data_IF_324530504637
#
_entry.id   IF_324530504637
#
_cell.length_a   1.000
_cell.length_b   1.000
_cell.length_c   1.000
_cell.angle_alpha   90.00
_cell.angle_beta   90.00
_cell.angle_gamma   90.00
#
_symmetry.space_group_name_H-M   'P 1'
#
loop_
_entity.id
_entity.type
_entity.pdbx_description
1 polymer ?
#
# COMPACT_ATOMS: atom_id res chain seq x y z
N UNK A 1 -47.72 -9.57 4.23
CA UNK A 1 -48.89 -8.34 4.80
C UNK A 1 -50.09 -8.91 4.14
N UNK A 2 -51.53 -9.02 4.30
CA UNK A 2 -52.53 -9.10 4.01
C UNK A 2 -53.38 -8.11 3.63
N UNK A 3 -52.91 -7.62 2.64
CA UNK A 3 -54.44 -6.30 1.83
C UNK A 3 -55.84 -6.68 2.08
N UNK A 4 -56.55 -5.72 2.05
CA UNK A 4 -57.92 -6.07 2.11
C UNK A 4 -58.75 -6.98 1.04
N UNK A 5 -58.00 -7.41 -0.10
CA UNK A 5 -58.18 -8.59 -1.03
C UNK A 5 -57.56 -10.43 -0.69
N UNK A 6 -57.01 -10.09 0.58
CA UNK A 6 -57.05 -11.39 0.99
C UNK A 6 -55.68 -12.42 0.36
N UNK A 7 -54.91 -11.25 -0.60
CA UNK A 7 -53.41 -11.76 -0.68
C UNK A 7 -52.40 -11.70 0.38
N UNK A 8 -51.42 -12.52 0.67
CA UNK A 8 -50.65 -12.47 1.41
C UNK A 8 -49.22 -11.92 0.71
N UNK A 9 -48.94 -11.25 0.81
CA UNK A 9 -47.67 -10.11 0.24
C UNK A 9 -46.26 -10.78 1.21
N UNK A 10 -45.56 -11.28 0.63
CA UNK A 10 -44.18 -11.41 1.18
C UNK A 10 -43.64 -10.53 0.98
N UNK A 11 -42.60 -9.15 1.79
CA UNK A 11 -41.93 -8.51 1.71
C UNK A 11 -40.60 -9.42 1.35
N UNK A 12 -39.93 -9.33 0.51
CA UNK A 12 -38.33 -8.67 0.77
C UNK A 12 -37.51 -7.95 0.21
N UNK A 13 -36.55 -8.34 1.13
CA UNK A 13 -35.68 -6.85 0.84
C UNK A 13 -34.11 -7.48 1.25
N UNK A 14 -33.47 -6.79 0.01
CA UNK A 14 -32.20 -7.39 -0.18
C UNK A 14 -31.45 -5.91 -0.27
N UNK A 15 -30.36 -5.86 0.37
CA UNK A 15 -29.46 -5.02 0.35
C UNK A 15 -28.12 -5.62 -0.81
N UNK A 16 -27.68 -4.73 -1.28
CA UNK A 16 -26.59 -5.22 -2.50
C UNK A 16 -25.23 -4.32 -1.95
N UNK A 17 -24.47 -4.83 -1.18
CA UNK A 17 -23.29 -4.16 -0.42
C UNK A 17 -22.46 -3.22 -2.04
N UNK A 18 -21.87 -3.20 -2.13
CA UNK A 18 -20.55 -2.68 -2.61
C UNK A 18 -19.38 -3.59 -2.79
N UNK A 19 -18.08 -3.58 -3.85
CA UNK A 19 -16.86 -4.25 -4.06
C UNK A 19 -16.37 -3.94 -2.20
N UNK A 20 -15.25 -4.46 -1.52
CA UNK A 20 -14.53 -4.00 -0.62
C UNK A 20 -13.88 -2.39 -1.00
N UNK A 21 -13.81 -1.97 -0.09
CA UNK A 21 -12.82 -0.80 0.40
C UNK A 21 -11.59 -0.50 1.07
N UNK A 22 -10.98 0.43 0.32
CA UNK A 22 -9.45 0.85 1.10
C UNK A 22 -10.15 1.39 2.32
N UNK A 23 -9.41 1.75 3.51
CA UNK A 23 -9.54 2.76 4.51
C UNK A 23 -9.04 4.03 4.06
N UNK A 24 -9.88 5.06 4.31
CA UNK A 24 -9.75 5.99 3.55
C UNK A 24 -10.36 6.18 2.68
N UNK A 25 -10.92 5.32 1.98
CA UNK A 25 -11.61 6.09 0.71
C UNK A 25 -12.84 5.98 0.63
N UNK A 26 -13.79 6.47 -0.42
CA UNK A 26 -15.27 6.28 -0.85
C UNK A 26 -15.63 4.99 -1.11
N UNK A 27 -16.77 4.55 -0.60
CA UNK A 27 -17.49 3.25 -1.30
C UNK A 27 -17.57 3.82 -2.78
N UNK A 28 -18.26 2.09 -3.06
CA UNK A 28 -19.09 2.63 -4.08
C UNK A 28 -21.06 2.41 -3.65
N UNK A 29 -21.80 2.25 -4.37
CA UNK A 29 -22.75 2.51 -4.03
C UNK A 29 -23.14 1.14 -3.19
N UNK A 30 -23.63 1.19 -2.26
CA UNK A 30 -25.09 0.14 -1.25
C UNK A 30 -26.47 0.99 -2.20
N UNK A 31 -27.22 -0.33 -2.46
CA UNK A 31 -28.28 -0.30 -2.55
C UNK A 31 -29.47 -0.97 -1.95
N UNK A 32 -30.74 -0.68 -2.12
CA UNK A 32 -31.73 -1.71 -1.50
C UNK A 32 -32.94 -1.90 -2.54
N UNK A 33 -33.13 -3.26 -2.97
CA UNK A 33 -34.33 -3.80 -3.59
C UNK A 33 -35.34 -4.52 -2.73
N UNK A 34 -36.52 -3.65 -3.31
CA UNK A 34 -37.63 -4.87 -2.53
C UNK A 34 -38.60 -5.10 -3.21
N UNK A 35 -38.99 -6.62 -2.97
CA UNK A 35 -39.90 -7.03 -3.58
C UNK A 35 -41.36 -7.70 -3.16
N UNK A 36 -42.43 -7.10 -3.61
CA UNK A 36 -42.26 -6.63 -5.36
C UNK A 36 -42.04 -5.41 -5.08
N UNK A 37 -41.43 -4.46 -6.70
CA UNK A 37 -41.14 -3.63 -6.40
C UNK A 37 -42.56 -2.35 -6.63
N UNK A 38 -43.15 -2.85 -6.53
CA UNK A 38 -44.29 -1.61 -6.72
C UNK A 38 -45.16 -1.21 -5.45
N UNK A 39 -44.22 -1.60 -4.39
CA UNK A 39 -44.82 -1.15 -3.28
C UNK A 39 -43.86 -0.18 -2.84
N UNK A 40 -45.00 1.26 -2.20
CA UNK A 40 -45.13 2.39 -1.75
C UNK A 40 -43.93 1.94 -0.54
N UNK A 41 -42.49 2.81 -0.39
CA UNK A 41 -41.65 2.81 0.97
C UNK A 41 -41.45 4.47 1.22
N UNK A 42 -42.14 3.97 2.83
CA UNK A 42 -42.11 5.42 3.47
C UNK A 42 -40.87 6.13 3.82
N UNK A 43 -40.07 4.96 4.30
CA UNK A 43 -38.91 5.54 4.65
C UNK A 43 -37.55 4.76 4.49
N UNK A 44 -36.57 4.84 4.38
CA UNK A 44 -35.13 4.24 4.31
C UNK A 44 -34.54 4.67 5.55
N UNK A 45 -33.42 3.86 6.44
CA UNK A 45 -32.66 3.96 7.55
C UNK A 45 -31.17 3.29 7.45
N UNK A 46 -30.21 3.28 6.68
CA UNK A 46 -29.11 2.85 6.40
C UNK A 46 -28.57 3.02 8.30
N UNK A 47 -28.02 1.49 8.56
CA UNK A 47 -27.00 1.41 9.53
C UNK A 47 -26.09 0.63 9.52
N UNK A 48 -25.00 0.21 10.38
CA UNK A 48 -23.86 -0.59 10.36
C UNK A 48 -23.96 -0.94 11.93
N UNK A 49 -23.36 -2.20 11.67
CA UNK A 49 -22.85 -2.93 12.65
C UNK A 49 -21.18 -3.20 12.44
N UNK A 50 -20.81 -3.73 13.62
CA UNK A 50 -18.85 -3.79 13.43
C UNK A 50 -19.23 -5.25 14.29
N UNK A 51 -18.15 -6.73 14.81
CA UNK A 51 -18.41 -7.21 15.88
C UNK A 51 -17.69 -6.55 17.24
N UNK A 52 -18.92 -7.85 17.87
CA UNK A 52 -18.63 -6.67 19.42
C UNK A 52 -17.45 -7.21 19.65
N UNK A 53 -16.56 -6.17 20.70
CA UNK A 53 -15.54 -5.98 20.68
C UNK A 53 -14.30 -5.65 19.86
N UNK A 54 -14.70 -5.02 18.67
CA UNK A 54 -13.75 -4.37 17.93
C UNK A 54 -12.66 -3.07 18.33
N UNK A 55 -11.92 -2.96 18.37
CA UNK A 55 -10.66 -2.10 18.42
C UNK A 55 -10.97 -0.48 17.48
N UNK A 56 -9.94 0.21 17.02
CA UNK A 56 -10.08 1.02 16.49
C UNK A 56 -10.95 1.74 16.06
N UNK A 57 -12.17 2.12 17.01
CA UNK A 57 -13.07 3.15 16.49
C UNK A 57 -13.84 2.61 14.98
N UNK A 58 -14.07 1.42 14.90
CA UNK A 58 -14.93 1.76 13.37
C UNK A 58 -16.38 2.29 13.18
N UNK A 59 -16.01 2.87 11.98
CA UNK A 59 -16.86 4.14 11.72
C UNK A 59 -17.44 3.68 10.01
N UNK A 60 -18.57 4.11 9.85
CA UNK A 60 -19.20 3.98 8.52
C UNK A 60 -20.17 5.39 8.66
N UNK A 61 -19.94 6.25 7.56
CA UNK A 61 -20.73 7.49 7.47
C UNK A 61 -21.52 7.27 6.02
N UNK A 62 -22.77 6.94 6.36
CA UNK A 62 -23.30 6.96 4.87
C UNK A 62 -23.86 8.73 4.46
N UNK A 63 -23.32 9.21 2.87
CA UNK A 63 -23.70 10.09 2.59
C UNK A 63 -25.25 10.74 2.11
N UNK A 64 -26.41 9.47 2.07
CA UNK A 64 -27.70 9.66 1.93
C UNK A 64 -28.59 8.87 3.19
N UNK A 65 -28.42 8.72 4.17
CA UNK A 65 -28.66 7.53 4.92
C UNK A 65 -30.26 7.51 4.90
N UNK A 66 -31.10 8.17 4.58
CA UNK A 66 -32.27 8.02 4.54
C UNK A 66 -32.89 7.44 2.90
N UNK A 67 -32.32 7.56 2.02
CA UNK A 67 -32.26 7.15 0.45
C UNK A 67 -32.51 5.41 0.11
N UNK A 68 -32.88 5.33 -1.44
CA UNK A 68 -32.78 3.68 -1.62
C UNK A 68 -31.25 3.23 -1.55
N UNK A 69 -30.66 4.32 -2.58
CA UNK A 69 -29.23 3.95 -2.64
C UNK A 69 -28.51 5.21 -1.75
N UNK A 70 -27.10 4.67 -1.35
CA UNK A 70 -26.09 5.13 -0.66
C UNK A 70 -24.82 5.32 -0.59
N UNK A 71 -23.79 5.89 -0.42
CA UNK A 71 -22.47 5.70 -0.38
C UNK A 71 -21.59 5.91 0.87
N UNK A 72 -20.82 5.56 1.28
CA UNK A 72 -20.08 5.74 2.51
C UNK A 72 -19.00 6.37 2.00
N UNK A 73 -19.37 7.86 2.70
CA UNK A 73 -18.02 9.08 2.52
C UNK A 73 -16.66 8.67 2.81
N UNK A 74 -16.03 8.15 3.47
CA UNK A 74 -14.87 7.69 4.11
C UNK A 74 -15.46 6.31 5.15
N UNK A 75 -14.54 4.96 5.06
CA UNK A 75 -14.74 3.91 5.49
C UNK A 75 -12.84 3.85 6.41
N UNK A 76 -13.42 3.37 7.63
CA UNK A 76 -12.16 3.05 9.02
C UNK A 76 -12.23 1.51 8.67
N UNK A 77 -11.10 1.03 8.68
CA UNK A 77 -10.90 -0.20 9.70
C UNK A 77 -10.54 -0.26 10.74
N UNK A 78 -11.09 -1.38 11.05
CA UNK A 78 -10.65 -1.79 12.31
C UNK A 78 -10.35 -2.85 13.05
N UNK A 79 -10.01 -3.32 14.22
CA UNK A 79 -9.40 -4.16 14.62
C UNK A 79 -10.43 -5.72 15.48
N UNK A 80 -10.21 -6.60 15.09
CA UNK A 80 -11.22 -7.69 15.31
C UNK A 80 -10.31 -9.08 15.44
N UNK A 81 -9.84 -9.38 16.70
CA UNK A 81 -9.98 -9.01 17.80
C UNK A 81 -9.49 -8.22 18.30
N UNK A 82 -9.64 -7.51 19.26
CA UNK A 82 -9.13 -5.94 19.69
C UNK A 82 -7.81 -6.10 19.98
N UNK A 83 -6.55 -6.20 18.65
CA UNK A 83 -4.91 -6.22 19.39
C UNK A 83 -4.46 -5.62 18.42
N UNK A 84 -3.44 -4.85 18.85
CA UNK A 84 -2.43 -4.05 18.28
C UNK A 84 -1.86 -4.69 17.16
N UNK A 85 -1.37 -5.67 17.91
CA UNK A 85 -0.47 -6.56 16.82
C UNK A 85 -1.34 -7.55 15.40
N UNK A 86 -0.67 -6.84 14.35
CA UNK A 86 -0.82 -6.99 13.07
C UNK A 86 -1.16 -8.64 12.65
N UNK A 87 -0.78 -9.67 13.28
CA UNK A 87 -0.49 -11.08 13.55
C UNK A 87 -2.08 -11.65 13.68
N UNK A 88 -2.56 -10.43 14.51
CA UNK A 88 -3.86 -11.11 15.41
C UNK A 88 -4.88 -10.47 15.09
N UNK A 89 -4.67 -9.21 13.98
CA UNK A 89 -6.07 -8.77 13.50
C UNK A 89 -6.22 -8.90 11.90
N UNK A 90 -5.14 -8.89 11.31
CA UNK A 90 -5.07 -9.29 9.68
C UNK A 90 -5.07 -7.83 9.56
N UNK A 91 -5.09 -7.63 8.00
CA UNK A 91 -5.06 -6.51 7.35
C UNK A 91 -6.58 -5.58 6.57
N UNK A 92 -7.92 -6.64 7.34
CA UNK A 92 -8.65 -6.43 6.54
C UNK A 92 -10.41 -6.62 7.75
N UNK A 93 -11.07 -5.73 7.69
CA UNK A 93 -12.15 -5.85 8.58
C UNK A 93 -13.89 -6.20 7.80
N UNK A 94 -15.17 -6.19 8.58
CA UNK A 94 -16.10 -6.33 7.93
C UNK A 94 -16.93 -5.81 8.73
N UNK A 95 -17.93 -4.82 8.16
CA UNK A 95 -18.94 -4.50 8.51
C UNK A 95 -20.15 -5.09 8.22
N UNK A 96 -21.20 -5.42 8.71
CA UNK A 96 -22.95 -6.10 8.51
C UNK A 96 -23.01 -4.37 8.39
N UNK A 97 -23.79 -4.80 6.74
CA UNK A 97 -24.57 -3.32 6.57
C UNK A 97 -26.30 -3.81 6.15
N UNK A 98 -26.43 -2.51 7.27
CA UNK A 98 -28.30 -2.96 7.07
C UNK A 98 -29.03 -1.63 6.23
N UNK A 99 -29.96 -2.09 5.85
CA UNK A 99 -30.93 -1.12 5.42
C UNK A 99 -32.34 -1.33 6.10
N UNK A 100 -32.92 -0.64 7.08
CA UNK A 100 -34.53 -0.71 7.31
C UNK A 100 -35.57 -0.45 6.76
N UNK A 101 -36.37 -0.81 6.08
CA UNK A 101 -37.33 0.36 5.18
C UNK A 101 -38.72 -0.06 6.06
N UNK A 102 -39.22 1.15 5.44
CA UNK A 102 -40.68 1.69 6.46
C UNK A 102 -41.96 1.40 4.96
N UNK A 103 -42.73 0.15 5.32
CA UNK A 103 -43.68 0.49 4.54
C UNK A 103 -45.32 0.10 5.47
N UNK A 104 -46.15 0.76 4.78
CA UNK A 104 -47.06 0.79 5.47
C UNK A 104 -47.10 1.34 7.41
N UNK A 105 -46.24 2.08 7.81
CA UNK A 105 -45.65 1.78 9.04
C UNK A 105 -45.44 0.97 9.84
N UNK A 106 -45.12 -0.48 9.09
CA UNK A 106 -44.27 -1.82 9.51
C UNK A 106 -42.87 -1.81 8.95
N UNK A 107 -41.90 -1.85 9.84
CA UNK A 107 -40.29 -2.16 9.26
C UNK A 107 -39.92 -3.45 9.11
N UNK A 108 -39.28 -3.44 7.93
CA UNK A 108 -38.66 -4.72 6.98
C UNK A 108 -37.03 -4.07 6.88
N UNK A 109 -36.44 -5.45 6.99
CA UNK A 109 -34.95 -5.28 7.10
C UNK A 109 -34.84 -6.79 6.07
N UNK A 110 -33.60 -6.66 5.47
CA UNK A 110 -32.78 -7.78 5.06
C UNK A 110 -32.75 -8.96 5.70
N UNK A 111 -33.08 -10.31 5.59
CA UNK A 111 -32.73 -11.73 6.69
C UNK A 111 -31.46 -12.21 6.76
N UNK A 112 -30.60 -11.72 5.99
CA UNK A 112 -29.33 -12.45 5.41
C UNK A 112 -27.80 -11.46 5.91
N UNK A 113 -28.44 -10.21 6.40
CA UNK A 113 -27.37 -9.29 7.12
C UNK A 113 -26.29 -9.25 5.84
N UNK A 114 -26.16 -8.55 5.08
CA UNK A 114 -24.73 -8.58 3.76
C UNK A 114 -23.86 -8.03 4.80
N UNK A 115 -22.22 -8.43 4.66
CA UNK A 115 -20.87 -8.23 5.11
C UNK A 115 -20.78 -7.20 3.51
N UNK A 116 -20.01 -6.28 4.53
CA UNK A 116 -18.71 -5.11 3.43
C UNK A 116 -17.60 -5.24 4.06
N UNK A 117 -16.58 -5.36 3.29
CA UNK A 117 -15.23 -5.60 3.74
C UNK A 117 -14.30 -4.28 3.40
N UNK A 118 -13.78 -3.78 4.61
CA UNK A 118 -12.56 -2.42 4.35
C UNK A 118 -11.22 -3.10 4.45
N UNK A 119 -10.06 -2.60 3.91
CA UNK A 119 -9.40 -3.24 4.18
C UNK A 119 -7.40 -2.43 4.12
N UNK A 120 -6.96 -2.61 4.45
CA UNK A 120 -5.27 -2.14 4.27
C UNK A 120 -4.47 -3.15 3.35
N UNK A 121 -4.23 -2.49 2.31
CA UNK A 121 -3.67 -3.26 1.50
C UNK A 121 -2.07 -3.71 2.34
N UNK A 122 -1.67 -5.28 2.09
CA UNK A 122 -0.91 -5.95 2.70
C UNK A 122 0.19 -5.96 1.25
N UNK A 123 1.50 -5.19 0.90
CA UNK A 123 2.12 -4.00 1.76
C UNK A 123 1.05 -2.82 1.38
N UNK A 124 0.97 -1.53 2.23
CA UNK A 124 0.08 -0.75 2.28
C UNK A 124 0.97 0.26 1.62
N UNK A 125 2.24 0.21 1.95
CA UNK A 125 3.28 1.42 1.25
C UNK A 125 4.55 0.25 0.99
N UNK A 126 5.66 1.06 0.01
CA UNK A 126 6.75 0.14 -0.17
C UNK A 126 7.88 1.02 -0.65
N UNK A 127 9.00 1.05 0.33
CA UNK A 127 10.45 1.69 -0.54
C UNK A 127 10.72 1.17 -1.72
N UNK A 128 11.27 2.31 -2.91
CA UNK A 128 11.48 2.10 -3.69
C UNK A 128 13.39 2.12 -3.77
N UNK A 129 14.00 1.23 -3.52
CA UNK A 129 15.44 0.89 -3.06
C UNK A 129 16.05 1.92 -4.43
N UNK A 130 17.47 2.15 -3.76
CA UNK A 130 17.67 2.95 -4.88
C UNK A 130 18.38 2.26 -5.82
N UNK A 131 18.94 3.00 -7.23
CA UNK A 131 19.59 2.18 -7.70
C UNK A 131 21.04 2.86 -8.84
N UNK A 132 21.89 1.88 -9.27
CA UNK A 132 22.46 2.54 -10.37
C UNK A 132 21.90 3.05 -11.93
N UNK A 133 21.74 4.03 -12.06
CA UNK A 133 21.03 4.62 -13.97
C UNK A 133 22.32 5.45 -14.47
N UNK A 134 21.77 5.77 -15.64
CA UNK A 134 22.73 6.29 -16.46
C UNK A 134 23.71 5.34 -17.36
N UNK A 135 24.31 5.98 -18.03
CA UNK A 135 25.67 5.64 -18.56
C UNK A 135 26.57 6.87 -18.59
N UNK A 136 28.35 6.05 -18.15
CA UNK A 136 29.40 6.86 -18.74
C UNK A 136 29.39 6.86 -20.17
N UNK A 137 30.35 8.35 -20.47
CA UNK A 137 30.92 8.98 -21.72
C UNK A 137 31.56 7.73 -21.85
N UNK A 138 31.76 7.51 -22.99
CA UNK A 138 32.00 6.77 -23.94
C UNK A 138 33.00 7.25 -25.32
N UNK A 139 34.11 6.94 -25.40
CA UNK A 139 34.87 7.37 -26.94
C UNK A 139 35.52 6.20 -27.75
N UNK A 140 36.69 6.32 -28.03
CA UNK A 140 37.63 5.88 -29.29
C UNK A 140 39.07 6.38 -28.89
N UNK A 141 39.92 5.56 -28.62
CA UNK A 141 41.39 6.02 -28.91
C UNK A 141 42.03 5.20 -29.65
N UNK A 142 43.27 5.16 -30.28
CA UNK A 142 44.01 4.42 -30.86
C UNK A 142 45.16 4.21 -30.02
N UNK A 143 45.30 2.64 -29.61
CA UNK A 143 46.32 1.70 -29.32
C UNK A 143 46.79 0.68 -30.04
N UNK A 144 48.11 0.82 -30.35
CA UNK A 144 49.11 -0.16 -31.12
C UNK A 144 48.70 -0.09 -32.13
N UNK A 145 47.85 1.04 -32.97
CA UNK A 145 47.30 0.85 -34.57
C UNK A 145 45.84 0.54 -34.66
N UNK A 146 44.94 0.00 -33.51
CA UNK A 146 44.08 -0.08 -33.78
C UNK A 146 42.87 0.91 -32.88
N UNK A 147 41.55 0.74 -33.43
CA UNK A 147 40.68 1.41 -32.37
C UNK A 147 40.23 0.37 -31.11
N UNK A 148 40.26 1.60 -29.82
CA UNK A 148 39.58 1.21 -28.69
C UNK A 148 39.10 1.86 -27.89
N UNK A 149 37.41 1.43 -28.17
CA UNK A 149 36.79 1.66 -27.49
C UNK A 149 37.06 2.18 -25.68
N UNK A 150 36.80 2.97 -25.04
CA UNK A 150 36.85 3.11 -23.37
C UNK A 150 35.60 4.13 -22.67
N UNK A 151 36.24 3.87 -21.73
CA UNK A 151 35.45 4.75 -20.92
C UNK A 151 35.95 6.27 -20.53
N UNK A 152 35.14 7.33 -20.97
CA UNK A 152 35.88 8.59 -20.88
C UNK A 152 36.00 10.00 -19.98
N UNK A 153 34.65 9.20 -19.12
CA UNK A 153 34.02 10.47 -18.04
C UNK A 153 32.91 9.39 -17.34
N UNK A 154 32.41 9.99 -16.55
CA UNK A 154 30.87 9.03 -15.42
C UNK A 154 29.44 9.60 -16.34
N UNK A 155 29.66 10.58 -17.54
CA UNK A 155 28.82 10.43 -17.96
C UNK A 155 27.22 11.23 -17.41
N UNK A 156 25.78 10.25 -17.67
CA UNK A 156 25.18 10.14 -16.79
C UNK A 156 24.69 9.63 -15.71
N UNK A 157 26.20 8.18 -15.33
CA UNK A 157 25.48 7.69 -14.50
C UNK A 157 25.48 8.20 -13.04
N UNK A 158 24.59 7.70 -12.58
CA UNK A 158 24.00 8.15 -10.66
C UNK A 158 23.40 7.42 -10.34
N UNK A 159 23.57 7.66 -8.84
CA UNK A 159 22.27 6.99 -7.80
C UNK A 159 21.15 7.67 -7.69
N UNK A 160 20.14 6.83 -8.46
CA UNK A 160 18.70 7.25 -8.34
C UNK A 160 18.51 7.42 -6.97
N UNK A 161 18.17 8.34 -6.68
CA UNK A 161 17.41 8.46 -4.68
C UNK A 161 16.05 7.28 -4.53
N UNK A 162 15.87 6.68 -3.13
CA UNK A 162 15.05 6.17 -2.63
C UNK A 162 14.14 7.20 -2.75
N UNK A 163 12.66 6.60 -2.79
CA UNK A 163 11.20 6.95 -2.56
C UNK A 163 10.56 6.19 -2.05
N UNK A 164 9.27 6.45 -1.35
CA UNK A 164 8.25 6.03 -0.79
C UNK A 164 7.35 5.62 -1.94
N UNK A 165 6.58 4.43 -2.10
CA UNK A 165 5.14 4.08 -3.28
C UNK A 165 4.78 4.06 -2.11
N UNK A 166 3.29 4.76 -2.00
CA UNK A 166 2.11 4.39 -1.21
C UNK A 166 0.96 3.87 -2.05
N UNK A 167 0.41 3.03 -1.42
CA UNK A 167 -0.73 2.40 -1.45
C UNK A 167 -1.69 2.23 -1.42
N UNK A 168 -1.87 3.18 0.05
CA UNK A 168 -3.10 3.65 1.04
C UNK A 168 -3.06 5.50 0.35
N UNK A 169 -4.41 6.00 0.75
CA UNK A 169 -4.77 7.34 0.03
C UNK A 169 -4.15 8.26 1.42
N UNK A 170 -4.02 9.53 1.34
CA UNK A 170 -3.79 10.43 2.73
C UNK A 170 -4.87 10.61 3.47
N UNK A 171 -6.01 10.45 3.72
CA UNK A 171 -7.18 10.05 4.24
C UNK A 171 -7.42 8.85 4.84
N UNK A 172 -6.29 7.87 4.34
CA UNK A 172 -6.31 6.50 5.10
C UNK A 172 -5.79 6.51 6.83
N UNK A 173 -6.41 6.15 7.88
CA UNK A 173 -6.11 6.44 9.04
C UNK A 173 -4.28 6.14 9.59
N UNK A 174 -3.82 5.27 8.65
CA UNK A 174 -2.20 4.89 8.65
C UNK A 174 -1.42 5.28 7.84
N UNK A 175 -2.20 6.32 7.35
CA UNK A 175 -1.14 7.15 6.10
C UNK A 175 0.09 7.05 6.87
N UNK A 176 -0.06 8.36 8.09
CA UNK A 176 1.08 9.13 8.10
C UNK A 176 2.19 7.69 9.26
N UNK A 177 1.31 6.43 9.61
CA UNK A 177 2.19 5.60 10.33
C UNK A 177 3.14 4.72 9.84
N UNK A 178 2.67 4.41 8.33
CA UNK A 178 2.97 3.43 7.28
C UNK A 178 3.73 4.80 6.57
N UNK A 179 3.01 5.14 5.99
CA UNK A 179 3.82 6.14 4.47
C UNK A 179 4.56 6.79 4.98
N UNK A 180 4.83 7.69 5.87
CA UNK A 180 5.20 8.75 6.32
C UNK A 180 6.62 8.53 7.31
N UNK A 181 6.02 7.85 8.42
CA UNK A 181 6.80 7.41 9.23
C UNK A 181 7.83 5.84 9.00
N UNK A 182 7.30 4.63 9.15
CA UNK A 182 7.83 3.34 8.55
C UNK A 182 8.84 3.62 7.46
N UNK A 183 8.13 3.59 5.88
CA UNK A 183 8.72 3.75 4.87
C UNK A 183 9.38 5.11 4.44
N UNK A 184 9.17 6.65 5.60
CA UNK A 184 10.33 7.28 5.36
C UNK A 184 11.33 6.77 6.37
N UNK A 185 11.23 6.27 6.68
CA UNK A 185 12.25 5.65 7.84
C UNK A 185 13.44 4.88 6.81
N UNK A 186 12.93 4.23 5.85
CA UNK A 186 13.62 3.43 5.07
C UNK A 186 14.49 4.43 3.78
N UNK A 187 13.64 5.06 3.42
CA UNK A 187 14.35 6.49 2.91
C UNK A 187 15.29 6.83 3.50
N UNK A 188 15.47 7.02 4.73
CA UNK A 188 16.48 8.05 5.13
C UNK A 188 17.25 7.21 5.72
N UNK A 189 17.23 6.22 5.92
CA UNK A 189 18.45 4.67 6.10
C UNK A 189 19.18 4.91 4.95
N UNK A 190 18.28 4.98 4.05
CA UNK A 190 19.18 4.81 2.29
C UNK A 190 20.03 6.19 1.57
N UNK A 191 19.46 7.55 2.60
CA UNK A 191 19.96 8.58 2.28
C UNK A 191 20.91 8.99 3.01
N UNK A 192 21.04 8.91 4.46
CA UNK A 192 21.94 9.54 5.41
C UNK A 192 22.42 8.71 6.38
N UNK A 193 21.63 7.13 6.12
CA UNK A 193 22.31 6.03 7.28
C UNK A 193 21.53 6.26 8.93
N UNK A 194 21.91 4.96 9.17
CA UNK A 194 21.99 5.36 10.99
C UNK A 194 23.10 4.89 11.49
N UNK A 195 23.97 5.14 11.88
CA UNK A 195 25.27 4.81 12.17
C UNK A 195 25.27 4.06 13.85
N UNK A 196 24.16 4.39 14.54
CA UNK A 196 24.20 4.08 16.23
C UNK A 196 23.82 2.31 15.85
N UNK A 197 22.57 2.41 14.75
CA UNK A 197 23.04 0.72 15.26
C UNK A 197 23.29 0.08 13.95
N UNK A 198 24.60 0.77 13.33
CA UNK A 198 25.36 0.23 12.34
C UNK A 198 24.79 -0.20 10.85
N UNK A 199 23.60 0.31 10.47
CA UNK A 199 23.16 0.32 9.65
C UNK A 199 24.10 1.12 7.97
N UNK A 200 24.32 1.00 7.35
CA UNK A 200 25.46 1.39 6.14
C UNK A 200 24.38 2.04 5.06
N UNK A 201 23.53 1.28 4.92
CA UNK A 201 22.42 1.11 3.50
C UNK A 201 22.75 2.77 2.34
N UNK A 202 23.02 3.32 3.40
CA UNK A 202 23.63 4.72 2.83
C UNK A 202 24.84 5.16 1.71
N UNK A 203 25.68 3.74 1.67
CA UNK A 203 27.03 3.48 1.48
C UNK A 203 26.71 2.60 0.05
N UNK A 204 25.43 2.18 -0.01
CA UNK A 204 24.94 1.28 -1.24
C UNK A 204 24.71 2.13 -2.36
N UNK A 205 24.73 1.23 -3.24
CA UNK A 205 24.71 2.14 -4.68
C UNK A 205 25.21 3.48 -5.25
N UNK A 206 27.01 3.63 -4.68
CA UNK A 206 27.95 4.34 -5.03
C UNK A 206 27.85 3.99 -6.79
N UNK A 207 27.66 5.11 -7.22
CA UNK A 207 27.61 5.39 -9.15
C UNK A 207 28.94 5.90 -8.97
N UNK A 208 29.81 6.89 -8.12
CA UNK A 208 31.06 7.40 -8.16
C UNK A 208 32.19 6.20 -7.58
N UNK A 209 32.04 5.33 -7.31
CA UNK A 209 32.74 4.39 -6.59
C UNK A 209 32.74 3.17 -7.72
N UNK A 210 31.70 2.85 -8.47
CA UNK A 210 31.66 2.09 -9.18
C UNK A 210 32.42 2.46 -10.63
N UNK A 211 32.06 3.99 -10.61
CA UNK A 211 32.85 5.00 -12.24
C UNK A 211 34.76 4.59 -12.09
N UNK A 212 34.84 4.97 -10.73
CA UNK A 212 36.07 4.86 -10.74
C UNK A 212 37.12 3.96 -10.45
N UNK A 213 36.58 2.50 -9.21
CA UNK A 213 37.01 1.59 -9.31
C UNK A 213 37.13 0.35 -10.54
N UNK A 214 35.69 0.29 -11.21
CA UNK A 214 35.12 -0.66 -12.32
C UNK A 214 35.57 -0.08 -13.65
N UNK A 215 34.37 1.03 -13.88
CA UNK A 215 34.44 1.60 -15.13
C UNK A 215 34.97 2.23 -15.73
N UNK A 216 36.24 2.73 -15.55
CA UNK A 216 37.55 3.66 -15.97
C UNK A 216 38.19 2.31 -16.82
N UNK A 217 38.76 1.42 -15.91
CA UNK A 217 39.31 0.50 -16.88
C UNK A 217 38.48 -0.92 -17.72
N UNK A 218 37.31 -0.52 -18.29
CA UNK A 218 36.31 -1.48 -19.21
C UNK A 218 36.77 -0.59 -20.33
N UNK A 219 36.97 -1.27 -21.85
CA UNK A 219 37.45 -1.67 -22.69
C UNK A 219 36.94 -2.67 -23.92
N UNK A 220 36.84 -2.05 -25.11
CA UNK A 220 36.32 -3.12 -26.22
C UNK A 220 37.33 -2.48 -27.36
N UNK A 221 37.89 -3.64 -28.22
CA UNK A 221 38.33 -3.36 -29.49
C UNK A 221 37.86 -4.03 -30.52
N UNK A 222 36.45 -3.77 -30.75
CA UNK A 222 35.00 -4.36 -31.34
C UNK A 222 34.13 -3.45 -32.11
N UNK A 223 33.43 -2.88 -30.96
CA UNK A 223 32.72 -1.76 -31.07
C UNK A 223 32.27 -0.82 -30.07
N UNK A 224 31.44 0.53 -30.07
CA UNK A 224 31.22 0.77 -29.48
C UNK A 224 29.55 0.09 -28.46
N UNK A 225 28.86 -0.79 -29.12
CA UNK A 225 28.18 -1.17 -28.73
C UNK A 225 28.82 -2.69 -28.08
N UNK A 226 29.78 -3.18 -28.04
CA UNK A 226 30.15 -4.17 -27.20
C UNK A 226 30.78 -3.45 -25.87
N UNK A 227 31.27 -2.36 -26.26
CA UNK A 227 31.30 -1.81 -24.85
C UNK A 227 30.54 -1.46 -23.81
N UNK A 228 29.36 -0.75 -24.79
CA UNK A 228 28.08 -0.41 -23.97
C UNK A 228 27.76 -1.85 -23.02
N UNK A 229 27.90 -2.85 -23.65
CA UNK A 229 27.28 -3.67 -22.93
C UNK A 229 28.03 -4.65 -22.31
N UNK A 230 29.20 -4.16 -21.80
CA UNK A 230 29.57 -4.88 -20.83
C UNK A 230 29.82 -3.95 -19.84
N UNK A 231 29.96 -2.37 -19.78
CA UNK A 231 29.58 -1.54 -19.14
C UNK A 231 27.80 -1.67 -18.29
N UNK A 232 27.29 -2.50 -19.01
CA UNK A 232 25.44 -2.76 -18.39
C UNK A 232 26.07 -3.73 -17.59
N UNK A 233 26.90 -5.00 -17.92
CA UNK A 233 26.98 -5.67 -17.53
C UNK A 233 27.90 -5.61 -15.77
N UNK A 234 28.41 -4.46 -15.93
CA UNK A 234 29.16 -3.75 -14.30
C UNK A 234 28.20 -3.44 -13.24
N UNK A 235 27.31 -2.61 -14.81
CA UNK A 235 25.98 -1.49 -13.52
C UNK A 235 25.14 -2.81 -12.84
N UNK A 236 24.69 -3.44 -13.70
CA UNK A 236 23.81 -4.87 -13.32
C UNK A 236 24.45 -5.31 -12.44
N UNK A 237 25.81 -5.89 -12.32
CA UNK A 237 26.50 -6.52 -11.38
C UNK A 237 26.33 -5.36 -9.89
N UNK A 238 26.73 -4.61 -10.08
CA UNK A 238 26.87 -3.73 -8.49
C UNK A 238 25.33 -3.38 -8.28
N UNK A 239 24.37 -3.24 -8.84
CA UNK A 239 22.97 -3.37 -9.10
C UNK A 239 22.66 -4.25 -7.93
N UNK A 240 22.97 -5.78 -8.10
CA UNK A 240 22.42 -6.95 -7.66
C UNK A 240 23.29 -7.10 -6.31
N UNK A 241 25.11 -6.94 -6.33
CA UNK A 241 25.50 -6.84 -5.01
C UNK A 241 25.21 -5.98 -4.18
N UNK A 242 24.81 -4.98 -4.23
CA UNK A 242 24.24 -3.64 -3.44
C UNK A 242 22.86 -4.25 -2.62
N UNK A 243 22.09 -4.88 -3.83
CA UNK A 243 20.69 -5.21 -3.20
C UNK A 243 20.84 -6.49 -2.14
N UNK A 244 21.39 -7.58 -2.43
CA UNK A 244 21.94 -8.60 -1.80
C UNK A 244 22.43 -8.06 -0.11
N UNK A 245 23.22 -6.69 -0.15
CA UNK A 245 24.09 -6.00 0.58
C UNK A 245 22.77 -5.73 1.86
N UNK A 246 21.62 -4.95 0.98
CA UNK A 246 20.95 -4.85 1.90
C UNK A 246 19.77 -5.72 2.03
N UNK A 247 19.13 -6.33 1.63
CA UNK A 247 18.87 -7.77 2.28
C UNK A 247 19.43 -8.27 3.52
N UNK A 248 20.70 -8.23 3.41
CA UNK A 248 21.40 -8.54 4.89
C UNK A 248 20.93 -7.84 6.14
N UNK A 249 21.02 -6.26 6.03
CA UNK A 249 20.88 -5.43 6.36
C UNK A 249 19.23 -5.32 7.11
N UNK A 250 18.51 -6.50 5.82
CA UNK A 250 16.66 -6.09 5.83
C UNK A 250 16.24 -6.05 7.75
N UNK A 251 16.54 -7.48 7.90
CA UNK A 251 16.27 -7.21 9.77
C UNK A 251 16.10 -5.96 10.48
N UNK A 252 17.47 -5.47 10.72
CA UNK A 252 17.97 -4.25 11.59
C UNK A 252 17.21 -3.15 11.03
N UNK A 253 17.39 -3.01 9.27
CA UNK A 253 16.10 -1.60 9.09
C UNK A 253 15.06 -1.83 9.27
N UNK A 254 14.37 -2.94 9.18
CA UNK A 254 12.70 -3.11 9.76
C UNK A 254 12.61 -2.76 11.17
N UNK A 255 13.19 -3.49 12.13
CA UNK A 255 12.97 -3.19 13.56
C UNK A 255 13.69 -1.70 13.85
N UNK A 256 14.31 -0.97 13.21
CA UNK A 256 14.92 0.57 13.32
C UNK A 256 13.05 1.55 12.95
N UNK A 257 13.03 1.15 11.43
CA UNK A 257 11.65 1.26 10.85
C UNK A 257 10.00 1.40 11.66
N UNK A 258 10.19 -0.20 12.28
CA UNK A 258 8.89 -0.44 12.99
C UNK A 258 9.31 0.17 14.59
N UNK A 259 10.07 0.27 14.66
CA UNK A 259 10.16 1.05 16.01
C UNK A 259 9.91 2.78 16.23
N UNK A 260 10.31 3.00 15.03
CA UNK A 260 9.58 4.64 14.65
C UNK A 260 8.14 4.69 14.74
N UNK A 261 7.22 3.40 13.96
CA UNK A 261 6.25 3.64 13.23
C UNK A 261 5.39 3.26 14.24
N UNK A 262 5.60 2.38 15.77
CA UNK A 262 4.99 2.04 16.69
C UNK A 262 4.46 3.11 17.38
N UNK A 263 5.36 4.03 17.52
CA UNK A 263 5.37 5.05 18.51
C UNK A 263 4.01 6.33 17.92
N UNK A 264 3.48 5.75 16.82
CA UNK A 264 2.84 7.00 16.43
C UNK A 264 1.17 6.47 15.77
N UNK A 265 0.82 6.75 16.27
CA UNK A 265 -1.26 6.08 16.00
C UNK A 265 -1.33 5.76 14.22
N UNK A 266 -2.33 4.87 14.65
CA UNK A 266 -3.03 4.15 15.84
C UNK A 266 -2.03 3.19 16.13
N UNK A 267 -2.92 2.91 17.71
CA UNK A 267 -1.59 1.57 18.06
C UNK A 267 -3.06 0.84 17.60
N UNK A 268 -2.31 -0.20 15.75
CA UNK A 268 -3.05 -1.25 15.71
C UNK A 268 -1.49 -1.25 14.01
N UNK A 269 -1.87 -2.27 13.87
CA UNK A 269 -1.19 -3.07 12.87
C UNK A 269 0.45 -2.85 12.98
N UNK A 270 0.39 -3.01 14.44
CA UNK A 270 1.88 -3.25 14.19
C UNK A 270 2.73 -4.33 14.03
N UNK A 271 4.05 -4.44 14.10
CA UNK A 271 4.79 -5.58 13.53
C UNK A 271 5.61 -6.41 15.04
N UNK A 272 5.44 -6.99 15.42
CA UNK A 272 6.81 -7.16 16.52
C UNK A 272 8.19 -7.77 15.96
N UNK A 273 9.11 -6.82 15.82
CA UNK A 273 10.54 -7.01 15.42
C UNK A 273 11.33 -7.17 16.74
N UNK A 274 11.78 -8.89 16.46
CA UNK A 274 12.90 -8.88 17.81
C UNK A 274 14.40 -8.05 17.07
N UNK A 275 14.73 -7.46 18.13
CA UNK A 275 16.28 -7.13 17.83
C UNK A 275 16.94 -8.51 17.54
N UNK A 276 17.60 -8.21 15.98
CA UNK A 276 18.20 -9.75 15.86
C UNK A 276 19.60 -10.08 16.17
#
# INVERSE_FOLDING_TARGET
YTVESGETWVVEVEVTPPSNAIDGTTSNEFSVNVEPGSLSIDSYQWTWEAPEGSGNNPAVNYSTPNQQTTIVNNAHWHAFPDSRLSSDTGFECEYMVNCNITINGQTFRDALNPTWQVFVPNPAAQTIWPTIIGMPAIGVRQVNGQNQWYVMGKGSLARRAPYVRSYIPEASQFHNKIVTVHEGRHVYQFTAGVPDIGLTLHTLWDADALYNNVLTSVTSNISAQDLTNKIQVEINNKNRVDYEQAERERSLAEYDAHTQSTAVSPDYLEVEVSLP
#
